data_IF_204126818009
#
_entry.id   IF_204126818009
#
_cell.length_a   1.000
_cell.length_b   1.000
_cell.length_c   1.000
_cell.angle_alpha   90.00
_cell.angle_beta   90.00
_cell.angle_gamma   90.00
#
_symmetry.space_group_name_H-M   'P 1'
#
loop_
_entity.id
_entity.type
_entity.pdbx_description
1 polymer ?
#
# COMPACT_ATOMS: atom_id res chain seq x y z
N UNK A 1 1.07 26.43 -8.89
CA UNK A 1 2.49 26.49 -8.16
C UNK A 1 2.53 25.16 -8.00
N UNK A 2 4.00 24.92 -8.68
CA UNK A 2 4.45 23.39 -8.11
C UNK A 2 4.87 23.61 -6.82
N UNK A 3 4.63 22.56 -5.91
CA UNK A 3 5.08 22.40 -4.43
C UNK A 3 6.17 21.67 -4.64
N UNK A 4 7.24 22.60 -4.83
CA UNK A 4 8.35 21.84 -4.17
C UNK A 4 8.32 20.53 -3.62
N UNK A 5 9.12 19.80 -3.84
CA UNK A 5 8.93 18.52 -2.94
C UNK A 5 9.77 18.53 -1.65
N UNK A 6 9.06 18.62 -0.45
CA UNK A 6 10.00 18.49 0.42
C UNK A 6 11.61 17.44 0.53
N UNK A 7 12.56 18.64 1.08
CA UNK A 7 13.87 18.05 0.84
C UNK A 7 14.46 18.41 2.35
N UNK A 8 14.36 17.17 3.06
CA UNK A 8 14.86 16.93 4.03
C UNK A 8 16.32 17.40 4.70
N UNK A 9 17.54 17.05 3.64
CA UNK A 9 18.68 17.90 3.76
C UNK A 9 18.78 19.27 3.64
N UNK A 10 17.66 19.62 2.94
CA UNK A 10 18.30 21.31 2.43
C UNK A 10 17.34 22.29 3.86
N UNK A 11 16.55 21.49 4.39
CA UNK A 11 16.06 22.32 5.51
C UNK A 11 16.94 21.80 6.94
N UNK A 12 17.54 20.92 6.67
CA UNK A 12 18.00 20.80 7.59
C UNK A 12 19.70 21.55 7.37
N UNK A 13 20.33 21.90 6.74
CA UNK A 13 21.46 22.97 6.07
C UNK A 13 21.22 24.46 6.47
N UNK A 14 19.57 24.47 6.41
CA UNK A 14 19.31 25.43 6.53
C UNK A 14 19.28 25.58 8.12
N UNK A 15 18.81 25.10 8.90
CA UNK A 15 18.65 24.98 10.22
C UNK A 15 20.16 24.79 11.08
N UNK A 16 20.79 24.41 10.47
CA UNK A 16 22.00 24.48 10.81
C UNK A 16 23.21 25.14 10.71
N UNK A 17 22.67 26.42 9.80
CA UNK A 17 23.31 26.97 8.60
C UNK A 17 25.10 27.00 8.01
N UNK A 18 25.08 26.02 7.44
CA UNK A 18 26.33 25.02 6.93
C UNK A 18 25.92 24.32 6.17
N UNK A 19 26.86 24.25 4.67
CA UNK A 19 26.55 23.09 3.82
C UNK A 19 26.96 21.30 4.67
N UNK A 20 26.20 20.48 4.59
CA UNK A 20 26.57 19.29 4.85
C UNK A 20 27.16 18.18 3.60
N UNK A 21 27.81 17.38 4.52
CA UNK A 21 27.99 16.06 3.32
C UNK A 21 27.12 15.26 3.00
N UNK A 22 26.47 15.80 1.94
CA UNK A 22 25.11 14.92 1.73
C UNK A 22 25.66 13.88 1.54
N UNK A 23 26.10 13.52 -0.13
CA UNK A 23 26.68 11.70 -0.12
C UNK A 23 26.88 10.71 0.69
N UNK A 24 27.74 11.29 2.04
CA UNK A 24 27.92 10.77 3.16
C UNK A 24 26.86 10.43 3.76
N UNK A 25 25.89 11.20 4.04
CA UNK A 25 24.51 11.01 5.00
C UNK A 25 23.69 10.70 4.17
N UNK A 26 23.44 10.57 2.86
CA UNK A 26 22.50 9.48 1.89
C UNK A 26 22.94 8.30 2.47
N UNK A 27 24.23 7.99 2.24
CA UNK A 27 24.89 6.19 2.28
C UNK A 27 24.27 6.00 3.12
N UNK A 28 24.91 6.60 4.80
CA UNK A 28 25.05 6.29 5.92
C UNK A 28 23.09 5.82 6.18
N UNK A 29 22.20 7.12 5.44
CA UNK A 29 21.00 7.02 5.83
C UNK A 29 20.73 5.68 4.68
N UNK A 30 20.94 5.33 3.55
CA UNK A 30 20.39 4.49 2.97
C UNK A 30 20.88 2.74 3.87
N UNK A 31 22.46 2.82 4.20
CA UNK A 31 22.76 1.87 4.89
C UNK A 31 21.88 1.38 6.18
N UNK A 32 21.60 2.35 6.70
CA UNK A 32 20.52 2.16 8.27
C UNK A 32 19.30 1.58 7.77
N UNK A 33 18.53 2.31 6.72
CA UNK A 33 17.38 1.97 6.44
C UNK A 33 17.71 0.12 5.85
N UNK A 34 18.53 -0.35 5.15
CA UNK A 34 18.71 -1.80 4.53
C UNK A 34 18.85 -2.25 5.89
N UNK A 35 19.68 -1.75 6.94
CA UNK A 35 19.66 -2.64 7.83
C UNK A 35 18.69 -2.84 8.60
N UNK A 36 17.42 -1.94 9.26
CA UNK A 36 16.36 -2.16 9.61
C UNK A 36 15.55 -2.71 8.99
N UNK A 37 15.43 -2.82 7.51
CA UNK A 37 14.45 -3.14 6.99
C UNK A 37 14.82 -4.98 6.67
N UNK A 38 16.32 -5.44 6.42
CA UNK A 38 16.33 -6.56 6.57
C UNK A 38 15.89 -7.30 8.03
N UNK A 39 15.96 -6.57 9.05
CA UNK A 39 15.78 -7.35 10.02
C UNK A 39 14.26 -7.38 10.46
N UNK A 40 12.97 -6.45 9.39
CA UNK A 40 11.84 -7.16 10.02
C UNK A 40 11.56 -8.17 9.52
N UNK A 41 10.37 -8.69 10.17
CA UNK A 41 9.96 -9.75 9.51
C UNK A 41 8.78 -9.32 8.86
N UNK A 42 7.85 -10.20 8.07
CA UNK A 42 6.56 -10.07 8.13
C UNK A 42 5.77 -9.81 8.91
N UNK A 43 4.77 -8.44 8.81
CA UNK A 43 3.75 -8.26 9.73
C UNK A 43 2.61 -9.20 9.91
N UNK A 44 2.07 -9.55 11.15
CA UNK A 44 0.85 -10.54 11.49
C UNK A 44 -0.15 -10.40 10.43
N UNK A 45 -0.39 -11.85 10.62
CA UNK A 45 -1.54 -11.88 9.38
C UNK A 45 -1.25 -11.75 7.91
N UNK A 46 -0.11 -11.29 7.65
CA UNK A 46 0.09 -10.81 5.80
C UNK A 46 0.10 -12.27 5.33
N UNK A 47 0.96 -13.34 6.26
CA UNK A 47 1.44 -14.91 5.12
C UNK A 47 0.01 -15.36 5.39
N UNK A 48 -0.76 -15.59 6.77
CA UNK A 48 -1.91 -16.00 6.57
C UNK A 48 -3.36 -15.14 5.37
N UNK A 49 -3.45 -14.18 5.21
CA UNK A 49 -4.35 -14.04 4.31
C UNK A 49 -3.64 -14.45 2.57
N UNK A 50 -2.57 -14.17 2.41
CA UNK A 50 -1.76 -14.76 1.43
C UNK A 50 -2.29 -15.93 0.79
N UNK A 51 -1.88 -17.16 1.91
CA UNK A 51 -2.11 -18.34 2.16
C UNK A 51 -4.00 -18.57 1.85
N UNK A 52 -4.80 -18.32 2.46
CA UNK A 52 -6.09 -17.89 2.35
C UNK A 52 -6.40 -17.84 1.06
N UNK A 53 -5.61 -16.20 0.67
CA UNK A 53 -6.15 -16.20 -0.87
C UNK A 53 -5.66 -17.17 -1.49
N UNK A 54 -5.12 -17.81 -1.84
CA UNK A 54 -4.41 -18.90 -2.59
C UNK A 54 -5.41 -20.14 -2.79
N UNK A 55 -5.90 -20.33 -1.43
CA UNK A 55 -6.70 -21.53 -1.23
C UNK A 55 -8.00 -21.14 -1.64
N UNK A 56 -8.68 -19.87 -1.39
CA UNK A 56 -9.63 -19.39 -1.63
C UNK A 56 -10.39 -19.33 -3.37
N UNK A 57 -9.02 -19.22 -4.16
CA UNK A 57 -8.64 -19.19 -5.48
C UNK A 57 -8.51 -17.15 -5.93
N UNK A 58 -8.60 -16.80 -4.78
CA UNK A 58 -8.55 -15.40 -5.63
C UNK A 58 -7.45 -15.08 -6.04
N UNK A 59 -7.36 -13.80 -6.70
CA UNK A 59 -6.42 -12.88 -7.28
C UNK A 59 -5.48 -12.40 -6.39
N UNK A 60 -4.52 -12.11 -6.82
CA UNK A 60 -3.63 -11.43 -5.77
C UNK A 60 -2.46 -10.06 -6.39
N UNK A 61 -2.59 -9.42 -6.29
CA UNK A 61 -1.76 -8.20 -6.92
C UNK A 61 -1.17 -7.40 -5.98
N UNK A 62 0.18 -6.40 -6.10
CA UNK A 62 0.75 -5.28 -5.31
C UNK A 62 0.92 -4.52 -6.11
N UNK A 63 0.86 -2.93 -5.94
CA UNK A 63 0.86 -2.00 -6.46
C UNK A 63 1.73 -1.17 -5.44
N UNK A 64 3.22 -0.63 -5.93
CA UNK A 64 4.16 0.07 -4.94
C UNK A 64 4.17 1.26 -5.82
N UNK A 65 4.83 2.72 -5.11
CA UNK A 65 6.11 3.30 -5.47
C UNK A 65 7.14 3.56 -5.84
N UNK A 66 7.43 2.79 -4.36
CA UNK A 66 8.98 2.19 -4.36
C UNK A 66 9.07 1.45 -5.99
N UNK A 67 10.46 1.26 -6.43
CA UNK A 67 11.56 0.81 -7.45
C UNK A 67 11.13 -1.01 -7.45
N UNK A 68 10.68 -1.54 -8.47
CA UNK A 68 10.99 -2.93 -8.88
C UNK A 68 11.77 -3.83 -8.24
N UNK A 69 12.83 -3.52 -8.36
CA UNK A 69 13.86 -4.14 -8.10
C UNK A 69 14.08 -4.16 -6.28
N UNK A 70 13.65 -3.61 -5.64
CA UNK A 70 13.69 -2.99 -3.97
C UNK A 70 12.07 -3.98 -3.75
N UNK A 71 11.15 -4.09 -4.46
CA UNK A 71 10.09 -4.75 -3.83
C UNK A 71 10.44 -5.97 -4.42
N UNK A 72 10.35 -6.48 -5.12
CA UNK A 72 10.74 -8.26 -5.71
C UNK A 72 12.00 -8.53 -4.88
N UNK A 73 13.16 -7.88 -4.60
CA UNK A 73 13.91 -7.87 -3.66
C UNK A 73 13.65 -8.65 -2.34
N UNK A 74 12.28 -7.65 -1.74
CA UNK A 74 12.04 -7.90 -0.54
C UNK A 74 10.91 -8.83 -0.51
N UNK A 75 10.58 -9.41 -1.29
CA UNK A 75 9.37 -10.03 -1.30
C UNK A 75 10.21 -11.65 -1.62
N UNK A 76 11.41 -11.31 -2.37
CA UNK A 76 12.16 -12.59 -2.55
C UNK A 76 12.62 -13.08 -1.56
N UNK A 77 13.16 -12.14 -0.19
CA UNK A 77 13.91 -12.29 0.83
C UNK A 77 12.47 -12.50 1.83
N UNK A 78 11.89 -12.42 1.75
CA UNK A 78 10.10 -13.09 3.00
C UNK A 78 9.65 -14.35 2.28
N UNK A 79 10.18 -14.66 1.16
CA UNK A 79 9.51 -15.88 0.59
C UNK A 79 7.79 -15.70 0.06
N UNK A 80 7.77 -14.05 -0.40
CA UNK A 80 6.15 -13.93 -0.34
C UNK A 80 5.74 -13.66 -1.85
N UNK A 81 7.16 -13.72 -2.71
CA UNK A 81 6.96 -13.42 -4.21
C UNK A 81 5.67 -14.20 -5.00
N UNK A 82 6.03 -15.37 -4.58
CA UNK A 82 4.67 -16.56 -5.07
C UNK A 82 3.75 -16.08 -4.60
N UNK A 83 3.07 -15.43 -4.15
CA UNK A 83 1.78 -15.05 -3.85
C UNK A 83 1.16 -14.44 -5.08
N UNK A 84 1.54 -13.80 -5.70
CA UNK A 84 1.02 -12.22 -6.13
C UNK A 84 1.15 -12.88 -7.95
N UNK A 85 0.05 -12.65 -8.46
CA UNK A 85 0.19 -12.76 -9.58
C UNK A 85 0.26 -11.65 -10.72
N UNK A 86 0.24 -10.70 -9.90
CA UNK A 86 1.15 -9.41 -10.96
C UNK A 86 1.02 -8.44 -9.64
N UNK A 87 2.64 -7.70 -9.92
CA UNK A 87 3.08 -7.07 -9.54
C UNK A 87 3.92 -5.48 -10.12
N UNK A 88 3.06 -4.39 -10.10
CA UNK A 88 3.37 -3.44 -10.24
C UNK A 88 3.89 -2.20 -9.74
N UNK A 89 5.50 -1.33 -9.65
CA UNK A 89 6.42 -0.77 -9.15
C UNK A 89 6.30 0.96 -9.92
N UNK A 90 7.00 1.70 -9.33
CA UNK A 90 7.15 3.14 -9.52
C UNK A 90 7.77 2.70 -11.38
N UNK A 91 8.69 1.86 -11.86
CA UNK A 91 8.74 1.85 -13.09
C UNK A 91 7.99 1.27 -14.28
N UNK A 92 6.58 1.31 -14.25
CA UNK A 92 5.44 0.82 -14.49
C UNK A 92 4.96 1.78 -15.11
N UNK A 93 4.43 2.98 -13.94
CA UNK A 93 4.22 4.06 -14.28
C UNK A 93 5.03 5.31 -14.78
N UNK A 94 4.16 6.27 -15.35
CA UNK A 94 4.23 7.73 -15.24
C UNK A 94 4.03 8.53 -14.29
N UNK A 95 3.36 8.30 -13.18
CA UNK A 95 2.53 8.87 -11.76
C UNK A 95 2.40 7.41 -11.13
N UNK A 96 3.15 7.90 -9.75
CA UNK A 96 2.61 7.17 -8.52
C UNK A 96 1.86 7.43 -7.62
N UNK A 97 1.64 6.75 -6.57
CA UNK A 97 0.55 7.29 -6.22
C UNK A 97 1.03 8.85 -4.98
N UNK A 98 -0.50 9.95 -5.24
CA UNK A 98 -1.38 9.14 -4.90
C UNK A 98 -2.25 9.10 -6.25
N UNK A 99 -2.22 9.12 -7.76
CA UNK A 99 -2.53 9.25 -9.07
C UNK A 99 -2.83 7.40 -9.51
N UNK A 100 -3.60 7.27 -9.64
CA UNK A 100 -4.47 6.08 -9.34
C UNK A 100 -3.70 4.57 -10.62
N UNK A 101 -2.96 5.66 -11.44
CA UNK A 101 -2.15 4.32 -12.24
C UNK A 101 -1.89 3.08 -11.85
N UNK A 102 -0.84 2.99 -10.88
CA UNK A 102 -0.58 1.66 -10.35
C UNK A 102 -1.81 0.68 -10.02
N UNK A 103 -2.94 0.81 -9.30
CA UNK A 103 -3.97 0.00 -9.07
C UNK A 103 -4.70 -0.15 -10.40
N UNK A 104 -5.07 0.83 -11.59
CA UNK A 104 -5.52 0.76 -12.55
C UNK A 104 -4.99 -0.80 -13.04
N UNK A 105 -3.56 -0.54 -13.42
CA UNK A 105 -2.45 -1.28 -14.32
C UNK A 105 -2.82 -2.71 -13.31
N UNK A 106 -2.87 -2.94 -12.15
CA UNK A 106 -3.34 -4.02 -11.82
C UNK A 106 -4.65 -4.67 -11.28
N UNK A 107 -5.62 -3.80 -11.38
CA UNK A 107 -7.00 -4.46 -11.61
C UNK A 107 -6.82 -4.93 -13.18
N UNK A 108 -6.11 -4.03 -14.45
CA UNK A 108 -6.45 -4.60 -15.50
C UNK A 108 -5.62 -6.03 -16.10
N UNK A 109 -4.27 -6.31 -15.28
CA UNK A 109 -3.39 -7.63 -15.59
C UNK A 109 -4.41 -8.34 -15.08
N UNK A 110 -4.55 -8.43 -13.18
CA UNK A 110 -5.31 -9.12 -13.04
C UNK A 110 -6.74 -9.89 -13.69
N UNK A 111 -7.34 -8.81 -14.83
CA UNK A 111 -8.60 -9.12 -15.36
C UNK A 111 -9.86 -9.24 -14.84
N UNK A 112 -9.85 -8.48 -13.44
CA UNK A 112 -10.70 -8.74 -12.87
C UNK A 112 -11.62 -7.29 -12.42
N UNK A 113 -12.98 -7.23 -12.40
CA UNK A 113 -13.58 -5.78 -12.43
C UNK A 113 -13.49 -5.29 -10.84
N UNK A 114 -13.68 -3.34 -11.18
CA UNK A 114 -13.04 -2.84 -9.76
C UNK A 114 -13.56 -3.21 -9.08
N UNK A 115 -14.94 -3.36 -8.80
CA UNK A 115 -16.28 -3.24 -7.54
C UNK A 115 -15.82 -4.88 -6.75
N UNK A 116 -15.09 -5.66 -7.72
CA UNK A 116 -14.51 -7.47 -6.52
C UNK A 116 -13.40 -6.91 -6.27
N UNK A 117 -12.89 -5.99 -6.77
CA UNK A 117 -11.45 -5.97 -6.02
C UNK A 117 -11.24 -5.28 -4.46
N UNK A 118 -10.29 -5.58 -3.40
CA UNK A 118 -10.19 -4.95 -2.39
C UNK A 118 -8.93 -4.44 -2.13
N UNK A 119 -8.37 -3.46 -1.81
CA UNK A 119 -7.10 -2.42 -1.40
C UNK A 119 -7.10 -3.03 0.22
N UNK A 120 -5.86 -3.50 0.29
CA UNK A 120 -5.41 -3.16 1.22
C UNK A 120 -3.86 -1.79 1.78
N UNK A 121 -3.90 -0.85 2.06
CA UNK A 121 -3.34 0.41 2.27
C UNK A 121 -2.56 0.52 3.75
N UNK A 122 -1.81 1.08 3.70
CA UNK A 122 -1.11 2.01 4.91
C UNK A 122 -0.78 3.44 4.70
N UNK A 123 -0.96 3.95 3.43
CA UNK A 123 -0.27 5.22 3.56
C UNK A 123 -2.10 6.10 2.98
N UNK A 124 -1.90 7.33 3.26
CA UNK A 124 -3.19 8.22 2.72
C UNK A 124 -3.15 8.70 2.09
N UNK A 125 -1.65 8.91 1.05
CA UNK A 125 -1.73 8.81 -0.58
C UNK A 125 -1.90 7.59 -1.74
N UNK A 126 -1.76 6.55 -0.59
CA UNK A 126 -2.52 4.69 -1.17
C UNK A 126 -3.74 4.76 -1.28
N UNK A 127 -4.53 5.42 0.12
CA UNK A 127 -5.91 5.18 0.23
C UNK A 127 -6.39 6.48 -1.15
N UNK A 128 -5.97 7.84 -0.75
CA UNK A 128 -6.60 8.65 -2.49
C UNK A 128 -6.48 7.68 -3.52
N UNK A 129 -5.29 6.87 -3.68
CA UNK A 129 -4.76 6.26 -5.18
C UNK A 129 -6.30 5.18 -5.12
N UNK A 130 -6.50 4.53 -4.62
CA UNK A 130 -7.34 3.51 -4.36
C UNK A 130 -8.38 4.22 -4.72
N UNK A 131 -9.09 5.02 -3.78
CA UNK A 131 -10.09 5.72 -4.59
C UNK A 131 -10.37 6.49 -5.21
N UNK A 132 -9.25 6.56 -6.33
CA UNK A 132 -9.39 7.54 -7.11
C UNK A 132 -9.47 6.32 -8.15
N UNK A 133 -9.47 5.27 -8.26
CA UNK A 133 -8.78 4.03 -8.77
C UNK A 133 -10.77 3.56 -8.62
N UNK A 134 -11.56 3.93 -8.34
CA UNK A 134 -12.98 3.53 -7.60
C UNK A 134 -12.95 2.26 -7.21
N UNK A 135 -11.73 1.58 -6.39
CA UNK A 135 -11.75 0.59 -5.22
C UNK A 135 -12.30 0.83 -3.85
N UNK A 136 -12.47 -0.72 -3.60
CA UNK A 136 -13.10 -0.38 -1.90
C UNK A 136 -11.36 -0.30 -1.46
N UNK A 137 -10.84 0.34 -0.75
CA UNK A 137 -10.14 0.47 0.46
C UNK A 137 -10.09 0.02 1.84
N UNK A 138 -8.83 -1.13 2.45
CA UNK A 138 -8.71 -0.52 3.88
C UNK A 138 -7.93 -0.19 4.09
N UNK A 139 -7.48 0.53 5.22
CA UNK A 139 -7.08 1.09 5.84
C UNK A 139 -5.80 0.21 7.00
N UNK A 140 -5.12 -0.25 6.65
CA UNK A 140 -4.51 -0.79 7.82
C UNK A 140 -3.00 0.13 8.56
N UNK A 141 -3.38 1.08 9.25
CA UNK A 141 -2.35 1.97 9.50
C UNK A 141 -1.21 1.37 10.30
N UNK A 142 0.26 1.28 10.17
CA UNK A 142 1.28 1.58 10.47
C UNK A 142 1.67 2.66 11.81
N UNK A 143 2.60 2.67 12.52
CA UNK A 143 3.05 2.94 13.76
C UNK A 143 3.52 4.75 13.25
N UNK A 144 3.39 4.93 12.28
CA UNK A 144 3.67 6.37 11.35
C UNK A 144 2.50 7.08 11.39
N UNK A 145 1.80 5.96 10.48
CA UNK A 145 -0.25 6.86 10.29
C UNK A 145 -0.84 6.31 10.85
N UNK A 146 -0.79 5.48 11.92
CA UNK A 146 -2.16 5.52 12.70
C UNK A 146 -2.35 6.86 13.59
N UNK A 147 -1.52 7.94 13.51
CA UNK A 147 -1.59 9.10 14.04
C UNK A 147 -2.17 10.23 13.58
N UNK A 148 -2.36 9.66 11.91
CA UNK A 148 -2.62 10.54 10.95
C UNK A 148 -4.97 10.09 10.70
N UNK A 149 -5.62 10.79 10.33
CA UNK A 149 -6.83 10.94 10.41
C UNK A 149 -7.53 10.32 8.73
N UNK A 150 -8.11 9.80 8.57
CA UNK A 150 -8.30 9.80 7.13
C UNK A 150 -9.80 9.25 6.90
N UNK A 151 -10.72 10.11 6.52
CA UNK A 151 -12.16 9.66 6.27
C UNK A 151 -12.38 9.08 4.76
N UNK A 152 -11.58 8.74 4.29
CA UNK A 152 -11.39 8.20 2.59
C UNK A 152 -11.60 7.10 2.91
N UNK A 153 -11.13 5.82 3.38
CA UNK A 153 -11.16 4.18 3.85
C UNK A 153 -12.37 4.08 3.80
N UNK A 154 -13.21 2.92 3.48
CA UNK A 154 -14.21 2.07 3.45
C UNK A 154 -13.97 1.56 4.85
N UNK A 155 -12.84 1.27 4.78
CA UNK A 155 -12.46 0.42 6.56
C UNK A 155 -11.56 0.61 7.10
N UNK A 156 -10.90 0.29 8.68
CA UNK A 156 -10.29 0.26 9.01
C UNK A 156 -9.96 -0.50 9.82
N UNK A 157 -8.87 -1.39 9.95
CA UNK A 157 -8.17 -2.64 10.51
C UNK A 157 -6.91 -2.18 11.21
N UNK A 158 -6.94 -2.42 12.94
CA UNK A 158 -5.30 -2.23 13.32
C UNK A 158 -4.11 -3.00 13.00
N UNK A 159 -5.02 -4.77 12.71
CA UNK A 159 -4.25 -5.59 12.20
C UNK A 159 -5.10 -6.55 11.24
N UNK A 160 -4.13 -7.36 10.17
CA UNK A 160 -4.64 -8.43 9.91
C UNK A 160 -4.80 -9.63 10.50
N UNK A 161 -4.39 -9.75 11.83
CA UNK A 161 -4.81 -11.07 12.52
C UNK A 161 -5.99 -10.35 13.34
N UNK A 162 -6.29 -9.31 13.38
CA UNK A 162 -7.71 -9.46 14.46
C UNK A 162 -8.93 -9.81 13.48
N UNK A 163 -9.01 -10.20 12.09
CA UNK A 163 -9.79 -10.72 11.67
C UNK A 163 -9.89 -11.59 10.68
N UNK A 164 -10.53 -12.69 10.20
CA UNK A 164 -10.31 -13.87 9.43
C UNK A 164 -10.30 -13.38 7.97
N UNK A 165 -9.60 -13.70 6.71
CA UNK A 165 -10.27 -13.43 5.45
C UNK A 165 -11.32 -13.45 5.09
N UNK A 166 -11.86 -14.41 5.11
CA UNK A 166 -13.24 -15.17 5.09
C UNK A 166 -14.33 -14.23 5.88
N UNK A 167 -14.39 -14.06 7.06
CA UNK A 167 -14.79 -13.15 7.74
C UNK A 167 -15.22 -11.51 7.40
N UNK A 168 -13.32 -10.92 6.48
CA UNK A 168 -13.82 -9.42 6.45
C UNK A 168 -14.10 -9.75 5.17
N UNK A 169 -14.23 -10.97 4.13
CA UNK A 169 -14.98 -10.80 2.68
C UNK A 169 -16.52 -10.75 2.69
N UNK A 170 -16.35 -11.80 3.42
CA UNK A 170 -18.10 -11.72 4.34
C UNK A 170 -18.72 -9.96 4.93
N UNK A 171 -18.04 -9.36 5.54
CA UNK A 171 -18.28 -7.99 6.18
C UNK A 171 -18.45 -7.24 4.65
N UNK A 172 -17.72 -7.15 4.08
CA UNK A 172 -17.24 -6.19 2.64
C UNK A 172 -18.00 -6.36 1.94
N UNK A 173 -18.69 -7.93 1.61
CA UNK A 173 -19.94 -8.11 0.75
C UNK A 173 -21.41 -7.43 1.62
N UNK A 174 -21.65 -7.71 2.30
CA UNK A 174 -22.72 -7.08 3.60
C UNK A 174 -22.63 -5.09 3.08
N UNK A 175 -21.72 -5.03 3.25
CA UNK A 175 -21.50 -3.54 3.55
C UNK A 175 -21.86 -2.88 1.98
N UNK A 176 -20.98 -3.20 1.01
CA UNK A 176 -21.36 -3.13 -0.37
C UNK A 176 -23.36 -3.54 -0.50
N UNK A 177 -23.66 -4.18 -0.08
CA UNK A 177 -25.34 -4.64 -0.08
C UNK A 177 -26.04 -3.66 0.42
N UNK A 178 -25.92 -3.43 1.68
CA UNK A 178 -26.36 -2.27 2.32
C UNK A 178 -26.31 -0.83 1.51
N UNK A 179 -25.03 -0.34 0.70
CA UNK A 179 -24.61 0.86 0.31
C UNK A 179 -25.79 0.57 -0.48
N UNK A 180 -25.64 -0.34 -1.92
CA UNK A 180 -26.67 -0.36 -3.20
C UNK A 180 -27.62 -0.19 -2.66
N UNK A 181 -28.31 -0.87 -1.79
CA UNK A 181 -30.42 -1.05 -1.03
C UNK A 181 -30.46 1.26 -0.86
N UNK A 182 -29.40 1.59 -0.59
CA UNK A 182 -30.22 2.76 -0.48
C UNK A 182 -29.89 3.78 -0.94
N UNK A 183 -29.20 3.83 -2.01
CA UNK A 183 -28.65 4.55 -3.47
C UNK A 183 -30.50 4.66 -3.99
N UNK A 184 -30.93 3.11 -3.77
CA UNK A 184 -32.50 3.11 -4.68
C UNK A 184 -33.88 3.44 -3.82
N UNK A 185 -33.53 4.43 -2.65
CA UNK A 185 -34.54 4.70 -2.39
C UNK A 185 -34.35 6.07 -2.29
N UNK A 186 -33.89 7.06 -3.03
CA UNK A 186 -33.93 8.57 -3.04
C UNK A 186 -34.40 8.51 -4.28
#
# INVERSE_FOLDING_TARGET
>A
MTEEAFNPLEELEYQVGTSLPREQLIQKQHAREMELVLSRPVLPGVKEYLEDARQMGLKTGLASSSKCDWVTGHLERLGLIHYFDTIKAADDVQKTKPDPELFNLVVEELGVPAEQVIVFEDSVNGIISAKKAGLFCIWIPNMLTSQLSTDLADLRLDSLNDISLSDLLASVKSQKTNILSRSFKE
#
